data_IF_574796474246
#
_entry.id   IF_574796474246
#
_cell.length_a   1.000
_cell.length_b   1.000
_cell.length_c   1.000
_cell.angle_alpha   90.00
_cell.angle_beta   90.00
_cell.angle_gamma   90.00
#
_symmetry.space_group_name_H-M   'P 1'
#
loop_
_entity.id
_entity.type
_entity.pdbx_description
1 polymer ?
#
# COMPACT_ATOMS: atom_id res chain seq x y z
N UNK A 1 11.74 6.20 32.43
CA UNK A 1 10.56 5.93 32.15
C UNK A 1 10.24 7.05 31.24
N UNK A 2 10.38 6.38 29.77
CA UNK A 2 9.56 7.00 28.32
C UNK A 2 8.26 7.28 28.91
N UNK A 3 7.90 8.39 28.57
CA UNK A 3 6.85 8.66 28.73
C UNK A 3 6.15 9.04 27.16
N UNK A 4 5.34 8.42 26.80
CA UNK A 4 4.96 8.80 25.56
C UNK A 4 4.64 10.54 25.32
N UNK A 5 5.18 10.77 23.99
CA UNK A 5 4.99 12.57 24.03
C UNK A 5 3.60 13.18 23.80
N UNK A 6 2.60 12.48 23.13
CA UNK A 6 1.16 12.94 23.34
C UNK A 6 0.62 11.25 23.28
N UNK A 7 -0.70 11.37 23.70
CA UNK A 7 -1.59 10.26 23.98
C UNK A 7 -2.92 10.58 23.06
N UNK A 8 -3.56 9.97 22.49
CA UNK A 8 -4.96 10.51 22.19
C UNK A 8 -5.84 9.40 21.91
N UNK A 9 -7.23 9.52 22.08
CA UNK A 9 -8.31 8.41 22.23
C UNK A 9 -8.83 8.85 21.15
N UNK A 10 -8.44 8.75 19.56
CA UNK A 10 -8.48 8.57 18.19
C UNK A 10 -9.88 8.14 17.70
N UNK A 11 -9.71 6.48 18.21
CA UNK A 11 -10.80 6.15 17.47
C UNK A 11 -11.76 5.15 18.79
N UNK A 12 -12.78 4.70 18.02
CA UNK A 12 -13.65 3.79 19.00
C UNK A 12 -13.95 2.39 19.38
N UNK A 13 -12.44 1.94 18.25
CA UNK A 13 -12.37 0.52 18.13
C UNK A 13 -10.77 0.20 17.97
N UNK A 14 -10.08 -0.42 17.75
CA UNK A 14 -8.73 -0.69 17.53
C UNK A 14 -8.17 -0.06 15.88
N UNK A 15 -7.26 0.65 16.46
CA UNK A 15 -6.19 1.60 15.11
C UNK A 15 -4.95 0.27 14.19
N UNK A 16 -6.15 -0.32 12.92
CA UNK A 16 -5.42 -1.05 12.35
C UNK A 16 -3.58 -0.58 11.86
N UNK A 17 -4.36 0.73 11.38
CA UNK A 17 -3.32 1.35 10.09
C UNK A 17 -3.01 2.91 10.61
N UNK A 18 -1.71 3.20 10.39
CA UNK A 18 -1.58 4.61 10.46
C UNK A 18 -0.39 5.16 9.56
N UNK A 19 -0.37 6.27 8.69
CA UNK A 19 0.49 6.86 7.77
C UNK A 19 1.05 8.07 8.37
N UNK A 20 2.53 8.17 7.98
CA UNK A 20 2.75 10.15 7.89
C UNK A 20 2.60 10.69 6.90
N UNK A 21 2.06 11.63 6.43
CA UNK A 21 2.26 12.18 4.70
C UNK A 21 3.44 12.45 4.48
N UNK A 22 3.92 11.57 3.78
CA UNK A 22 5.69 11.04 3.01
C UNK A 22 5.49 12.20 1.81
N UNK A 23 6.40 12.48 0.77
CA UNK A 23 6.47 12.92 -0.85
C UNK A 23 6.75 11.67 -1.45
N UNK A 24 6.86 11.05 -2.76
CA UNK A 24 7.65 10.27 -3.27
C UNK A 24 9.19 11.15 -3.66
N UNK A 25 9.84 10.19 -3.60
CA UNK A 25 11.92 9.95 -3.92
C UNK A 25 11.42 11.33 -5.26
N UNK A 26 11.26 12.23 -6.19
CA UNK A 26 11.03 12.39 -7.20
C UNK A 26 9.65 13.30 -7.56
N UNK A 27 8.72 13.40 -6.33
CA UNK A 27 7.46 13.99 -7.00
C UNK A 27 7.78 15.28 -6.48
N UNK A 28 6.99 15.82 -7.79
CA UNK A 28 7.60 17.65 -7.37
C UNK A 28 6.73 18.43 -6.21
N UNK A 29 6.55 18.29 -5.34
CA UNK A 29 6.10 18.48 -4.04
C UNK A 29 6.85 18.32 -3.32
N UNK A 30 7.44 19.73 -2.84
CA UNK A 30 8.23 19.96 -1.26
C UNK A 30 7.03 20.42 -0.11
N UNK A 31 6.22 19.21 -0.54
CA UNK A 31 4.84 19.31 0.42
C UNK A 31 5.15 18.42 1.28
N UNK A 32 6.37 17.86 1.90
CA UNK A 32 6.05 16.89 3.20
C UNK A 32 5.60 17.72 4.23
N UNK A 33 4.53 17.33 4.37
CA UNK A 33 4.00 17.76 5.79
C UNK A 33 4.13 16.31 6.92
N UNK A 34 5.32 16.41 7.35
CA UNK A 34 5.88 15.70 8.50
C UNK A 34 4.79 15.01 9.72
N UNK A 35 4.16 16.45 9.94
CA UNK A 35 2.95 16.36 11.22
C UNK A 35 1.97 16.18 10.68
N UNK A 36 1.41 15.45 9.60
CA UNK A 36 0.01 15.38 8.86
C UNK A 36 -0.21 13.61 9.15
N UNK A 37 -0.85 12.99 10.18
CA UNK A 37 -0.77 11.88 10.16
C UNK A 37 -2.26 11.27 10.19
N UNK A 38 -2.33 10.26 8.71
CA UNK A 38 -3.58 9.34 8.93
C UNK A 38 -3.47 8.34 9.23
N UNK A 39 -5.01 7.85 9.86
CA UNK A 39 -4.76 6.70 11.37
C UNK A 39 -6.62 5.99 10.10
N UNK A 40 -6.89 4.45 10.49
CA UNK A 40 -7.73 3.82 10.22
C UNK A 40 -7.93 2.69 11.33
N UNK A 41 -9.26 2.19 11.35
CA UNK A 41 -9.81 1.89 12.02
C UNK A 41 -11.06 0.51 12.21
N UNK A 42 -10.69 -0.38 12.37
CA UNK A 42 -12.24 -1.24 12.81
C UNK A 42 -13.73 -0.48 13.17
N UNK A 43 -13.81 0.79 13.55
CA UNK A 43 -14.97 1.72 14.24
C UNK A 43 -15.48 2.46 12.45
N UNK A 44 -14.73 1.87 11.23
CA UNK A 44 -15.09 2.00 10.43
C UNK A 44 -15.08 3.31 10.18
N UNK A 45 -14.41 4.65 10.93
CA UNK A 45 -13.47 5.78 10.20
C UNK A 45 -11.93 5.36 10.02
N UNK A 46 -11.83 6.88 9.13
CA UNK A 46 -10.53 7.35 8.81
C UNK A 46 -10.29 8.71 9.78
N UNK A 47 -9.21 8.64 10.05
CA UNK A 47 -9.11 10.22 10.91
C UNK A 47 -7.87 10.62 10.09
N UNK A 48 -8.07 12.09 9.39
CA UNK A 48 -6.73 12.69 9.44
C UNK A 48 -6.29 13.97 10.27
N UNK A 49 -5.11 14.32 10.70
CA UNK A 49 -4.85 15.27 11.67
C UNK A 49 -3.57 15.67 11.63
N UNK A 50 -3.32 16.92 12.29
CA UNK A 50 -1.93 17.42 12.17
C UNK A 50 -1.45 17.26 13.96
N UNK A 51 -1.00 16.70 13.84
CA UNK A 51 0.37 15.55 15.29
C UNK A 51 0.30 16.71 15.95
N UNK A 52 0.63 18.27 16.08
CA UNK A 52 0.99 19.19 16.36
C UNK A 52 -0.60 20.34 16.88
N UNK A 53 -1.41 19.57 16.43
CA UNK A 53 -3.22 20.13 16.86
C UNK A 53 -4.10 18.91 17.04
N UNK A 54 -4.04 17.76 17.48
CA UNK A 54 -4.55 16.64 17.54
C UNK A 54 -5.62 16.70 17.62
N UNK A 55 -6.46 17.71 18.25
CA UNK A 55 -7.55 17.81 19.16
C UNK A 55 -8.80 18.24 17.45
N UNK A 56 -8.03 18.79 16.13
CA UNK A 56 -8.72 19.00 15.16
C UNK A 56 -8.70 17.87 14.46
N UNK A 57 -9.27 16.62 14.59
CA UNK A 57 -9.47 15.80 13.61
C UNK A 57 -10.29 16.37 12.11
N UNK A 58 -9.58 15.42 10.72
CA UNK A 58 -10.84 15.60 10.12
C UNK A 58 -10.90 14.17 10.20
N UNK A 59 -12.72 13.50 9.68
CA UNK A 59 -12.92 12.40 9.90
C UNK A 59 -13.79 12.05 9.28
N UNK A 60 -13.92 10.72 8.39
CA UNK A 60 -14.39 10.14 7.18
C UNK A 60 -14.98 8.63 8.00
N UNK A 61 -16.19 8.53 6.99
CA UNK A 61 -16.38 7.57 7.18
C UNK A 61 -16.76 6.21 6.41
N UNK A 62 -16.37 5.27 6.63
CA UNK A 62 -16.00 4.24 5.29
C UNK A 62 -17.11 3.20 6.19
N UNK A 63 -17.20 2.27 4.65
CA UNK A 63 -18.25 1.55 4.98
C UNK A 63 -17.75 -0.02 5.57
N UNK A 64 -16.58 -0.29 6.01
CA UNK A 64 -16.31 -1.32 6.16
C UNK A 64 -14.99 -0.94 7.35
N UNK A 65 -14.37 -2.49 7.86
CA UNK A 65 -13.15 -2.01 8.63
C UNK A 65 -12.28 -1.67 7.91
N UNK A 66 -11.11 -1.20 8.30
CA UNK A 66 -10.03 -0.58 7.57
C UNK A 66 -9.18 -1.02 7.75
N UNK A 67 -8.32 -2.02 7.22
CA UNK A 67 -7.22 -2.54 7.03
C UNK A 67 -5.97 -1.95 6.74
N UNK A 68 -5.71 -1.03 5.78
CA UNK A 68 -4.44 -0.43 5.58
C UNK A 68 -4.67 1.02 5.06
N UNK A 69 -4.23 2.07 5.36
CA UNK A 69 -3.92 3.24 4.78
C UNK A 69 -2.47 3.42 4.32
N UNK A 70 -2.98 4.34 3.25
CA UNK A 70 -1.39 5.12 2.41
C UNK A 70 -1.59 6.61 2.04
N UNK A 71 -0.46 7.01 2.00
CA UNK A 71 -0.76 8.57 1.34
C UNK A 71 -0.22 8.13 0.25
N UNK A 72 -0.55 8.76 -0.92
CA UNK A 72 -0.12 8.73 -2.72
C UNK A 72 0.92 10.38 -2.22
N UNK A 73 2.27 9.49 -2.40
CA UNK A 73 3.31 10.19 -2.44
C UNK A 73 4.32 11.49 -3.70
N UNK A 74 2.66 10.88 -4.99
CA UNK A 74 2.42 11.65 -5.87
C UNK A 74 1.55 13.36 -6.26
N UNK A 75 0.57 12.44 -5.30
CA UNK A 75 -0.39 13.49 -5.10
C UNK A 75 -0.77 13.98 -3.48
N UNK A 76 -0.11 15.43 -3.30
CA UNK A 76 0.10 15.83 -2.20
C UNK A 76 -1.29 15.64 -1.08
N UNK A 77 -2.49 15.71 -1.59
CA UNK A 77 -3.53 15.75 -1.21
C UNK A 77 -4.30 14.56 -1.14
N UNK A 78 -4.04 13.10 -1.81
CA UNK A 78 -4.74 12.06 -2.08
C UNK A 78 -3.71 10.98 -1.10
N UNK A 79 -5.29 9.85 -0.55
CA UNK A 79 -4.69 8.98 0.43
C UNK A 79 -5.42 7.77 -0.20
N UNK A 80 -5.38 6.46 -0.20
CA UNK A 80 -5.85 5.04 -0.04
C UNK A 80 -6.09 4.37 0.68
N UNK A 81 -7.26 4.16 1.01
CA UNK A 81 -7.89 2.85 2.09
C UNK A 81 -8.24 1.94 1.76
N UNK A 82 -7.50 0.33 2.20
CA UNK A 82 -8.15 -0.96 2.19
C UNK A 82 -8.70 -1.10 3.03
N UNK A 83 -10.01 -2.29 2.58
CA UNK A 83 -10.92 -2.75 3.75
C UNK A 83 -10.84 -4.05 3.55
N UNK A 84 -11.47 -4.31 4.56
CA UNK A 84 -12.06 -5.59 4.97
C UNK A 84 -12.73 -6.37 3.75
N UNK A 85 -13.53 -5.34 3.50
CA UNK A 85 -14.35 -6.16 2.11
C UNK A 85 -13.56 -6.57 0.95
N UNK A 86 -12.68 -6.07 0.96
CA UNK A 86 -11.71 -6.64 -0.83
C UNK A 86 -11.34 -5.08 -1.30
N UNK A 87 -12.01 -4.12 -1.03
CA UNK A 87 -12.18 -2.47 -1.81
C UNK A 87 -10.74 -1.96 -1.36
N UNK A 88 -10.34 -0.77 -2.64
CA UNK A 88 -9.48 -0.49 -1.71
C UNK A 88 -10.34 0.68 -2.61
N UNK A 89 -10.09 2.03 -1.58
CA UNK A 89 -10.79 3.48 -2.05
C UNK A 89 -9.80 4.43 -2.01
N UNK A 90 -10.26 5.22 -2.92
CA UNK A 90 -8.93 6.73 -2.81
C UNK A 90 -9.78 7.92 -2.81
N UNK A 91 -9.06 8.41 -1.76
CA UNK A 91 -9.73 9.81 -1.11
C UNK A 91 -8.74 10.92 -1.68
N UNK A 92 -9.30 12.53 -1.19
CA UNK A 92 -8.82 13.71 -1.43
C UNK A 92 -9.32 14.31 -0.09
N UNK A 93 -8.31 14.40 0.60
CA UNK A 93 -8.53 15.36 2.08
C UNK A 93 -9.06 16.20 1.86
N UNK A 94 -8.62 17.10 1.03
CA UNK A 94 -9.95 18.74 0.64
C UNK A 94 -11.03 18.23 0.84
N UNK A 95 -11.57 17.26 -0.24
CA UNK A 95 -13.10 16.48 -0.08
C UNK A 95 -13.60 16.33 1.08
N UNK A 96 -13.33 15.78 2.04
CA UNK A 96 -13.31 15.10 3.74
C UNK A 96 -14.51 15.85 4.05
N UNK A 97 -15.64 15.59 4.35
CA UNK A 97 -16.13 16.88 5.67
C UNK A 97 -16.70 16.28 6.80
N UNK A 98 -16.88 16.91 7.43
CA UNK A 98 -17.14 15.53 8.76
C UNK A 98 -18.45 15.00 9.14
N UNK A 99 -19.36 15.87 8.49
CA UNK A 99 -20.93 15.10 8.39
C UNK A 99 -21.66 14.20 7.46
N UNK A 100 -20.50 13.69 6.93
CA UNK A 100 -21.04 12.85 5.51
C UNK A 100 -20.27 11.79 5.68
N UNK A 101 -20.88 10.58 4.67
CA UNK A 101 -20.50 9.68 3.33
C UNK A 101 -19.44 10.00 2.77
N UNK A 102 -18.42 10.85 2.04
CA UNK A 102 -17.31 11.11 2.10
C UNK A 102 -17.46 10.46 0.57
N UNK A 103 -17.59 10.96 -0.66
CA UNK A 103 -17.40 10.15 -1.61
C UNK A 103 -16.06 10.05 -1.88
N UNK A 104 -15.45 8.53 -1.69
CA UNK A 104 -14.42 8.44 -2.86
C UNK A 104 -14.42 8.79 -3.84
N UNK A 105 -13.18 9.19 -4.41
CA UNK A 105 -12.88 9.74 -6.32
C UNK A 105 -12.82 8.35 -7.01
N UNK A 106 -12.73 6.96 -6.04
CA UNK A 106 -12.86 6.08 -7.16
C UNK A 106 -12.81 4.60 -6.16
N UNK A 107 -13.81 3.86 -6.63
CA UNK A 107 -13.41 2.32 -6.14
C UNK A 107 -12.97 1.51 -6.81
N UNK A 108 -12.35 0.60 -6.19
CA UNK A 108 -11.45 -0.60 -6.65
C UNK A 108 -11.67 -1.98 -6.10
N UNK A 109 -12.85 -2.91 -6.66
CA UNK A 109 -12.96 -4.34 -5.98
C UNK A 109 -11.62 -4.95 -6.32
N UNK A 110 -10.44 -4.78 -5.59
CA UNK A 110 -9.24 -5.62 -5.28
C UNK A 110 -9.22 -6.79 -4.76
N UNK A 111 -9.69 -7.51 -3.90
CA UNK A 111 -9.80 -8.55 -3.85
C UNK A 111 -10.92 -9.37 -3.16
N UNK A 112 -10.99 -10.82 -3.53
CA UNK A 112 -12.69 -11.07 -2.95
C UNK A 112 -12.29 -11.91 -1.26
N UNK A 113 -11.01 -11.51 -0.76
CA UNK A 113 -10.65 -11.52 0.44
C UNK A 113 -10.95 -9.95 1.12
N UNK A 114 -10.20 -9.88 2.11
CA UNK A 114 -10.32 -8.72 2.95
C UNK A 114 -8.76 -8.22 2.10
N UNK A 115 -9.10 -6.92 1.64
CA UNK A 115 -7.60 -6.58 1.17
C UNK A 115 -6.33 -6.13 2.48
N UNK A 116 -6.02 -6.75 2.81
CA UNK A 116 -5.07 -6.82 4.29
C UNK A 116 -3.84 -5.38 4.30
N UNK A 117 -3.72 -5.05 2.49
CA UNK A 117 -2.10 -4.08 2.57
C UNK A 117 -2.06 -3.70 1.05
N UNK A 118 -1.89 -2.70 1.46
CA UNK A 118 -1.58 -1.38 -0.11
C UNK A 118 -0.15 -0.98 0.47
N UNK A 119 0.41 -0.74 -1.10
CA UNK A 119 1.74 0.50 -1.25
C UNK A 119 1.33 1.21 -2.68
N UNK A 120 1.84 1.96 -2.38
CA UNK A 120 2.40 2.72 -3.83
C UNK A 120 3.79 3.01 -4.38
N UNK A 121 4.27 2.51 -5.09
CA UNK A 121 5.61 2.78 -6.02
C UNK A 121 6.40 3.84 -5.59
N UNK A 122 7.19 4.25 -4.98
CA UNK A 122 8.01 5.35 -4.99
C UNK A 122 8.44 5.83 -6.04
N UNK A 123 8.60 5.20 -6.56
CA UNK A 123 9.61 5.48 -7.91
C UNK A 123 8.10 5.41 -9.05
N UNK A 124 7.41 4.81 -9.17
CA UNK A 124 6.68 5.02 -10.56
C UNK A 124 5.10 5.30 -10.07
N UNK A 125 4.92 6.81 -10.54
CA UNK A 125 3.51 7.11 -10.08
C UNK A 125 2.86 6.29 -10.85
N UNK A 126 1.58 6.07 -10.20
CA UNK A 126 0.11 5.37 -10.63
C UNK A 126 0.26 3.78 -10.29
N UNK A 127 1.28 3.09 -10.32
CA UNK A 127 1.76 1.68 -9.75
C UNK A 127 0.88 1.73 -8.07
N UNK A 128 -0.17 0.93 -8.30
CA UNK A 128 -0.14 0.76 -6.98
C UNK A 128 -0.05 -1.20 -6.64
N UNK A 129 0.02 -1.43 -5.55
CA UNK A 129 0.47 -2.59 -5.01
C UNK A 129 -0.93 -3.13 -4.17
N UNK A 130 -1.32 -4.33 -4.41
CA UNK A 130 -2.55 -4.59 -2.87
C UNK A 130 -1.81 -5.99 -2.62
N UNK A 131 -2.55 -6.68 -1.38
CA UNK A 131 -2.24 -7.53 -1.04
C UNK A 131 -3.19 -8.11 -0.17
N UNK A 132 -4.19 -9.56 -0.20
CA UNK A 132 -5.35 -10.17 0.72
C UNK A 132 -5.32 -11.43 1.09
N UNK A 133 -6.38 -11.87 1.46
CA UNK A 133 -6.27 -13.18 2.09
C UNK A 133 -7.05 -13.89 0.98
N UNK A 134 -7.47 -13.09 -0.14
CA UNK A 134 -7.77 -14.18 -1.23
C UNK A 134 -5.88 -14.84 -1.80
N UNK A 135 -5.00 -14.57 -0.90
CA UNK A 135 -3.31 -14.86 -1.07
C UNK A 135 -3.09 -14.04 -2.79
N UNK A 136 -3.91 -13.47 -2.72
CA UNK A 136 -3.29 -12.42 -4.21
C UNK A 136 -2.52 -11.44 -3.61
N UNK A 137 -1.02 -11.30 -4.45
CA UNK A 137 -0.39 -9.97 -4.92
C UNK A 137 -1.03 -9.77 -6.29
N UNK A 138 -1.49 -8.04 -6.27
CA UNK A 138 -1.85 -7.68 -7.34
C UNK A 138 -1.32 -6.36 -7.53
N UNK A 139 -1.39 -6.29 -9.13
CA UNK A 139 -0.30 -4.94 -9.24
C UNK A 139 -1.20 -4.32 -10.25
N UNK A 140 -1.63 -3.14 -10.04
CA UNK A 140 -2.34 -2.35 -10.29
C UNK A 140 -1.63 -0.88 -11.40
N UNK A 141 -2.42 -0.70 -12.47
CA UNK A 141 -1.91 0.59 -12.96
C UNK A 141 -3.37 1.60 -12.89
N UNK A 142 -2.98 3.12 -12.12
CA UNK A 142 -3.77 3.88 -12.07
C UNK A 142 -3.78 5.08 -12.74
N UNK A 143 -3.88 5.23 -13.89
CA UNK A 143 -3.62 6.07 -15.15
C UNK A 143 -4.77 7.25 -14.58
N UNK A 144 -4.18 8.35 -14.42
CA UNK A 144 -4.69 9.62 -13.80
C UNK A 144 -4.45 11.00 -14.94
N UNK A 145 -5.47 11.72 -14.68
CA UNK A 145 -5.32 12.79 -15.13
C UNK A 145 -5.74 14.06 -13.95
N UNK A 146 -4.78 14.62 -13.56
CA UNK A 146 -4.77 15.20 -12.26
C UNK A 146 -5.12 14.22 -11.03
N UNK A 147 -5.84 14.69 -9.86
CA UNK A 147 -6.60 13.80 -8.99
C UNK A 147 -7.11 12.90 -9.11
N UNK A 148 -8.35 12.75 -9.90
CA UNK A 148 -8.76 12.01 -10.43
C UNK A 148 -8.31 10.81 -11.60
N UNK A 149 -8.48 9.86 -11.23
CA UNK A 149 -7.86 8.29 -12.27
C UNK A 149 -8.81 8.09 -13.54
N UNK A 150 -7.91 8.23 -14.62
CA UNK A 150 -9.15 7.67 -15.57
C UNK A 150 -9.51 6.63 -15.85
N UNK A 151 -8.67 5.63 -15.60
CA UNK A 151 -8.97 4.40 -15.27
C UNK A 151 -7.68 3.57 -14.90
N UNK A 152 -8.71 2.56 -14.25
CA UNK A 152 -7.70 1.45 -13.55
C UNK A 152 -7.91 0.12 -14.05
N UNK A 153 -6.45 -0.61 -14.34
CA UNK A 153 -6.21 -1.72 -14.74
C UNK A 153 -5.01 -2.93 -14.00
N UNK A 154 -5.53 -3.85 -13.76
CA UNK A 154 -4.99 -4.88 -13.00
C UNK A 154 -3.72 -5.13 -14.12
N UNK A 155 -2.29 -5.16 -13.59
CA UNK A 155 -1.73 -5.34 -14.68
C UNK A 155 -1.06 -7.27 -14.66
N UNK A 156 -1.03 -7.29 -13.15
CA UNK A 156 -0.82 -8.78 -12.56
C UNK A 156 -1.65 -8.94 -11.44
N UNK A 157 -1.38 -10.37 -11.21
CA UNK A 157 -1.91 -10.83 -10.16
C UNK A 157 -1.11 -12.37 -10.43
N UNK A 158 -0.81 -12.73 -8.62
CA UNK A 158 -0.06 -13.91 -8.32
C UNK A 158 -0.17 -14.45 -6.74
N UNK A 159 -0.31 -15.53 -6.85
CA UNK A 159 -0.24 -16.45 -5.88
C UNK A 159 1.13 -16.84 -5.12
N UNK A 160 1.65 -16.43 -4.63
CA UNK A 160 2.69 -16.09 -3.65
C UNK A 160 3.29 -17.68 -2.98
N UNK A 161 2.44 -18.56 -2.59
CA UNK A 161 2.18 -19.85 -2.11
C UNK A 161 2.40 -19.46 -0.76
N UNK A 162 2.44 -18.50 -0.33
CA UNK A 162 2.37 -18.32 1.43
C UNK A 162 1.60 -18.05 2.03
N UNK A 163 0.29 -18.39 1.53
CA UNK A 163 -0.96 -18.08 2.18
C UNK A 163 -1.52 -17.50 2.14
N UNK A 164 -2.29 -16.23 2.77
CA UNK A 164 -3.07 -15.74 3.27
C UNK A 164 -2.17 -14.71 3.50
N UNK A 165 -1.97 -13.41 2.69
CA UNK A 165 -1.62 -12.09 2.41
C UNK A 165 -1.33 -11.39 3.83
N UNK A 166 -0.74 -10.35 4.42
CA UNK A 166 -0.77 -9.70 5.39
C UNK A 166 0.06 -7.86 5.59
N UNK A 167 0.98 -8.54 4.64
CA UNK A 167 1.55 -7.38 4.41
C UNK A 167 2.47 -7.32 3.61
N UNK A 168 2.42 -6.29 2.24
CA UNK A 168 3.11 -6.05 1.42
C UNK A 168 3.70 -4.48 1.01
N UNK A 169 4.54 -4.43 0.45
CA UNK A 169 5.47 -3.24 0.36
C UNK A 169 6.49 -3.20 -0.92
N UNK A 170 6.73 -1.74 -1.52
CA UNK A 170 7.61 -1.77 -2.65
C UNK A 170 9.23 -1.87 -1.86
N UNK A 171 9.84 -2.36 -2.37
CA UNK A 171 11.30 -1.52 -2.06
C UNK A 171 11.71 -0.17 -2.16
N UNK A 172 12.29 0.64 -0.82
CA UNK A 172 12.49 1.74 -1.30
C UNK A 172 13.30 1.85 -2.21
N UNK A 173 14.50 1.62 -2.58
CA UNK A 173 15.64 1.47 -3.44
C UNK A 173 15.58 0.63 -4.57
N UNK A 174 14.72 -0.15 -4.93
CA UNK A 174 15.14 -0.93 -5.74
C UNK A 174 13.39 -1.10 -6.69
N UNK A 175 13.27 -0.13 -7.94
CA UNK A 175 12.09 0.25 -8.33
C UNK A 175 11.09 -1.09 -9.16
N UNK A 176 10.25 -1.25 -8.38
CA UNK A 176 9.47 -2.67 -8.81
C UNK A 176 9.64 -4.09 -8.46
N UNK A 177 10.51 -3.83 -7.10
CA UNK A 177 10.77 -4.57 -6.03
C UNK A 177 10.45 -5.32 -5.06
N UNK A 178 9.28 -6.00 -4.21
CA UNK A 178 8.05 -6.20 -3.69
C UNK A 178 9.01 -7.32 -2.67
N UNK A 179 8.44 -7.07 -1.28
CA UNK A 179 8.24 -8.06 -0.10
C UNK A 179 6.58 -8.24 -0.37
N UNK A 180 6.85 -9.85 0.47
CA UNK A 180 5.13 -10.10 0.89
C UNK A 180 5.43 -10.99 1.97
N UNK A 181 4.12 -11.12 2.91
CA UNK A 181 4.40 -11.80 4.10
C UNK A 181 3.11 -12.50 4.48
N UNK A 182 3.45 -13.39 4.79
CA UNK A 182 1.44 -14.17 4.81
C UNK A 182 1.38 -15.32 5.73
N UNK A 183 0.45 -16.05 6.45
CA UNK A 183 0.25 -16.87 7.18
C UNK A 183 0.96 -18.90 7.13
N UNK A 184 1.55 -18.78 6.37
CA UNK A 184 2.57 -19.60 5.90
C UNK A 184 4.03 -19.32 6.46
N UNK A 185 4.16 -18.31 7.50
CA UNK A 185 5.90 -17.91 8.09
C UNK A 185 6.60 -17.67 7.19
N UNK A 186 6.06 -17.47 5.76
CA UNK A 186 7.47 -17.63 5.26
C UNK A 186 7.40 -15.77 4.23
N UNK A 187 8.48 -15.18 3.91
CA UNK A 187 8.28 -13.45 3.68
C UNK A 187 9.00 -14.13 2.20
N UNK A 188 8.53 -13.40 1.01
CA UNK A 188 8.80 -13.61 -0.36
C UNK A 188 9.43 -12.11 -0.82
N UNK A 189 10.31 -12.33 -1.69
CA UNK A 189 10.59 -11.52 -2.54
C UNK A 189 10.56 -11.78 -3.89
N UNK A 190 9.85 -10.48 -4.96
CA UNK A 190 9.56 -10.60 -6.15
C UNK A 190 10.07 -9.17 -6.54
N UNK A 191 11.10 -9.55 -7.66
CA UNK A 191 11.34 -8.56 -8.81
C UNK A 191 10.44 -8.68 -9.68
N UNK A 192 9.59 -8.03 -10.24
CA UNK A 192 7.97 -8.10 -10.50
C UNK A 192 8.46 -7.48 -11.91
N UNK A 193 9.60 -7.20 -12.17
CA UNK A 193 10.03 -6.85 -13.75
C UNK A 193 10.16 -8.41 -14.49
N UNK A 194 10.37 -9.14 -13.84
CA UNK A 194 10.02 -10.12 -14.76
C UNK A 194 8.83 -10.89 -15.02
N UNK A 195 7.87 -10.17 -14.67
CA UNK A 195 6.37 -10.25 -15.37
C UNK A 195 6.47 -9.33 -16.58
N UNK A 196 6.17 -10.22 -17.80
CA UNK A 196 5.95 -8.53 -19.50
C UNK A 196 4.99 -8.16 -19.25
N UNK A 197 3.84 -8.35 -18.60
CA UNK A 197 2.72 -7.42 -17.97
C UNK A 197 3.47 -5.90 -17.41
N UNK A 198 4.33 -6.03 -16.41
CA UNK A 198 4.79 -4.85 -15.42
C UNK A 198 5.78 -4.09 -16.50
N UNK A 199 6.32 -5.33 -16.89
CA UNK A 199 7.39 -4.46 -18.07
C UNK A 199 6.73 -3.45 -19.41
N UNK A 200 5.81 -4.03 -19.69
CA UNK A 200 5.17 -3.48 -20.71
C UNK A 200 4.03 -2.02 -20.60
N UNK A 201 3.40 -2.50 -19.11
CA UNK A 201 2.78 -1.20 -18.80
C UNK A 201 3.65 -0.14 -18.17
N UNK A 202 4.60 -0.44 -17.38
CA UNK A 202 5.60 0.54 -16.45
C UNK A 202 6.92 1.23 -17.26
N UNK A 203 7.45 -0.06 -18.28
CA UNK A 203 8.29 0.34 -19.02
C UNK A 203 9.12 1.71 -19.61
N UNK A 204 8.47 2.34 -20.13
CA UNK A 204 8.23 3.66 -20.31
C UNK A 204 8.55 4.67 -19.22
N UNK A 205 8.00 4.30 -18.40
CA UNK A 205 7.68 5.81 -16.93
C UNK A 205 9.49 5.21 -16.07
N UNK A 206 9.53 3.95 -15.93
CA UNK A 206 11.15 3.73 -15.53
C UNK A 206 12.74 3.98 -16.71
N UNK A 207 12.13 4.29 -17.26
CA UNK A 207 12.84 5.03 -18.22
C UNK A 207 13.18 6.65 -18.20
N UNK A 208 11.81 7.18 -18.21
CA UNK A 208 11.67 8.11 -18.13
C UNK A 208 12.21 9.03 -16.69
N UNK A 209 12.51 8.64 -15.71
CA UNK A 209 12.81 8.73 -14.55
C UNK A 209 13.96 7.91 -14.39
N UNK A 210 14.96 7.87 -15.15
CA UNK A 210 16.67 7.51 -15.71
C UNK A 210 16.64 5.89 -14.44
N UNK A 211 15.52 4.95 -14.89
CA UNK A 211 15.88 4.17 -14.02
C UNK A 211 16.46 2.83 -14.56
N UNK A 212 17.45 2.63 -14.59
CA UNK A 212 17.81 1.07 -16.00
C UNK A 212 17.11 0.27 -15.40
N UNK A 213 16.41 -0.98 -16.57
CA UNK A 213 15.98 -1.54 -16.31
C UNK A 213 16.92 -2.47 -16.85
N UNK A 214 17.40 -2.42 -17.95
CA UNK A 214 18.09 -3.53 -18.44
C UNK A 214 19.25 -4.40 -18.38
N UNK A 215 19.93 -3.71 -16.69
CA UNK A 215 20.56 -4.76 -16.38
C UNK A 215 20.74 -5.46 -15.49
N UNK A 216 19.17 -6.07 -15.16
CA UNK A 216 18.57 -6.88 -14.32
C UNK A 216 18.15 -8.01 -15.06
N UNK A 217 18.44 -8.58 -16.67
CA UNK A 217 18.03 -9.46 -16.86
C UNK A 217 19.13 -10.58 -16.45
N UNK A 218 20.15 -10.45 -15.60
CA UNK A 218 21.21 -11.38 -15.44
C UNK A 218 21.07 -11.90 -13.95
N UNK A 219 19.86 -11.30 -13.38
CA UNK A 219 19.30 -12.10 -12.04
C UNK A 219 18.53 -12.80 -12.09
N UNK A 220 18.61 -14.31 -11.10
CA UNK A 220 17.94 -15.30 -11.18
C UNK A 220 16.77 -15.21 -11.01
N UNK A 221 15.62 -15.66 -11.50
CA UNK A 221 14.67 -15.74 -11.01
C UNK A 221 14.53 -16.61 -9.78
N UNK A 222 13.46 -15.93 -8.83
CA UNK A 222 13.16 -16.17 -7.15
C UNK A 222 14.43 -16.64 -6.45
N UNK A 223 14.67 -16.59 -5.98
CA UNK A 223 15.41 -16.92 -4.81
C UNK A 223 14.65 -17.59 -3.89
N UNK A 224 14.14 -18.60 -4.57
CA UNK A 224 13.36 -19.84 -2.97
C UNK A 224 14.35 -20.12 -2.06
N UNK A 225 14.38 -19.50 -0.88
CA UNK A 225 14.98 -19.81 -0.09
C UNK A 225 14.34 -21.21 0.61
N UNK A 226 14.57 -22.26 0.46
CA UNK A 226 13.90 -23.97 0.75
C UNK A 226 14.71 -23.99 2.01
N UNK A 227 14.19 -23.63 2.63
CA UNK A 227 14.75 -24.10 4.22
C UNK A 227 14.04 -25.73 4.65
N UNK A 228 15.08 -26.39 3.67
CA UNK A 228 14.86 -27.97 4.56
C UNK A 228 15.59 -27.95 6.01
N UNK A 229 14.86 -27.84 6.70
CA UNK A 229 15.49 -27.98 8.23
C UNK A 229 15.24 -29.56 8.21
N UNK A 230 16.00 -29.91 8.06
CA UNK A 230 16.68 -31.42 8.38
C UNK A 230 15.93 -32.04 10.06
N UNK A 231 15.10 -32.01 10.03
CA UNK A 231 14.33 -33.18 11.17
C UNK A 231 15.49 -34.50 11.77
N UNK A 232 16.55 -33.48 12.72
CA UNK A 232 17.14 -34.97 13.00
C UNK A 232 16.24 -35.19 14.16
N UNK A 233 15.74 -36.92 14.20
CA UNK A 233 15.23 -37.92 14.84
C UNK A 233 16.22 -38.34 15.25
N UNK A 234 16.99 -38.12 16.60
CA UNK A 234 17.56 -39.22 17.02
C UNK A 234 17.34 -40.00 17.79
N UNK A 235 16.55 -41.42 17.94
CA UNK A 235 16.36 -42.09 18.44
C UNK A 235 17.75 -42.51 19.56
N UNK A 236 17.79 -42.48 20.62
CA UNK A 236 18.08 -43.51 21.88
C UNK A 236 16.90 -43.49 23.48
#
# INVERSE_FOLDING_TARGET
SSSALRSFSAHTDKVQSVAWQVGAPGGSSGTENPAVLLSGSYDKTIRVFDARMAEQAVVARIGADVEAVRWDGWKEHSFLVALESGIVQGFDVRALTPSGTDAALYTLVAHDGACTSLDISPHIPGCLLTAGTDRQVKIWNVDSDGDKPRSISLVSARDLGIGKLFTTSFSPNDPLTIAAAGSGGKLHIWDTLTNAGVRRTFGDRLRQHHLSWDERTDRPADIQVDDDAESDEDAA
#
